data_IF_892811146823
#
_entry.id   IF_892811146823
#
_cell.length_a   1.000
_cell.length_b   1.000
_cell.length_c   1.000
_cell.angle_alpha   90.00
_cell.angle_beta   90.00
_cell.angle_gamma   90.00
#
_symmetry.space_group_name_H-M   'P 1'
#
loop_
_entity.id
_entity.type
_entity.pdbx_description
1 polymer ?
#
# COMPACT_ATOMS: atom_id res chain seq x y z
N UNK A 1 0.65 -16.98 6.00
CA UNK A 1 0.03 -15.89 6.84
C UNK A 1 1.19 -14.74 5.48
N UNK A 2 0.79 -13.91 4.69
CA UNK A 2 0.67 -12.98 3.34
C UNK A 2 1.47 -12.06 4.17
N UNK A 3 3.15 -11.10 3.56
CA UNK A 3 3.73 -10.32 4.18
C UNK A 3 3.56 -9.32 3.14
N UNK A 4 2.76 -8.50 3.59
CA UNK A 4 2.66 -7.11 2.58
C UNK A 4 4.16 -6.07 3.14
N UNK A 5 4.84 -6.09 2.45
CA UNK A 5 6.18 -4.98 2.87
C UNK A 5 5.60 -3.07 1.98
N UNK A 6 5.52 -1.99 2.68
CA UNK A 6 5.28 -1.00 2.33
C UNK A 6 6.48 -0.67 2.26
N UNK A 7 7.11 0.48 1.04
CA UNK A 7 8.28 1.35 1.28
C UNK A 7 8.10 2.79 0.79
N UNK A 8 8.32 3.62 1.78
CA UNK A 8 7.92 5.07 1.13
C UNK A 8 9.03 5.68 0.36
N UNK A 9 8.90 6.37 -0.51
CA UNK A 9 9.78 7.44 -1.07
C UNK A 9 11.48 7.55 -0.36
N UNK A 10 11.07 7.97 1.01
CA UNK A 10 12.36 8.42 1.86
C UNK A 10 12.66 6.91 2.40
N UNK A 11 12.43 5.85 1.78
CA UNK A 11 13.16 4.47 2.48
C UNK A 11 12.63 4.05 3.81
N UNK A 12 11.71 3.94 4.45
CA UNK A 12 11.11 3.71 6.01
C UNK A 12 9.96 2.77 5.34
N UNK A 13 10.09 1.93 6.05
CA UNK A 13 9.63 0.75 5.58
C UNK A 13 8.52 -0.13 6.80
N UNK A 14 7.41 -0.46 6.71
CA UNK A 14 6.74 -0.81 7.30
C UNK A 14 6.14 -2.49 6.63
N UNK A 15 5.85 -3.63 7.64
CA UNK A 15 5.34 -5.05 7.21
C UNK A 15 3.83 -5.39 7.48
N UNK A 16 2.84 -5.38 7.09
CA UNK A 16 1.49 -5.69 7.22
C UNK A 16 1.35 -7.28 6.68
N UNK A 17 1.07 -7.66 8.03
CA UNK A 17 0.65 -9.26 7.70
C UNK A 17 -0.97 -9.44 7.07
N UNK A 18 -1.57 -10.33 5.98
CA UNK A 18 -2.63 -10.35 5.86
C UNK A 18 -2.71 -12.02 6.32
N UNK A 19 -3.89 -12.24 6.28
CA UNK A 19 -4.53 -13.81 6.22
C UNK A 19 -4.25 -14.38 5.23
N UNK A 20 -5.24 -13.55 3.76
CA UNK A 20 -5.51 -14.38 2.91
C UNK A 20 -5.23 -13.14 1.55
N UNK A 21 -5.36 -13.52 0.80
CA UNK A 21 -5.19 -13.02 -0.37
C UNK A 21 -6.02 -11.66 -0.83
N UNK A 22 -7.49 -11.95 -0.51
CA UNK A 22 -8.25 -11.46 -0.83
C UNK A 22 -8.18 -9.95 0.06
N UNK A 23 -8.20 -10.36 1.26
CA UNK A 23 -7.90 -9.01 1.89
C UNK A 23 -6.82 -8.13 2.15
N UNK A 24 -5.80 -8.56 0.65
CA UNK A 24 -4.48 -7.55 0.22
C UNK A 24 -4.82 -7.05 -0.55
N UNK A 25 -5.89 -7.83 -1.57
CA UNK A 25 -6.37 -7.22 -3.03
C UNK A 25 -6.93 -5.79 -2.37
N UNK A 26 -8.22 -6.06 -2.03
CA UNK A 26 -8.77 -4.55 -0.55
C UNK A 26 -7.90 -4.07 -0.15
N UNK A 27 -6.92 -4.42 0.53
CA UNK A 27 -5.63 -3.22 0.87
C UNK A 27 -5.51 -2.71 -0.56
N UNK A 28 -4.94 -3.34 -1.31
CA UNK A 28 -4.10 -2.63 -2.19
C UNK A 28 -4.71 -1.64 -2.86
N UNK A 29 -6.46 -2.06 -3.37
CA UNK A 29 -7.49 -0.66 -4.23
C UNK A 29 -7.85 -0.09 -2.97
N UNK A 30 -7.87 -0.22 -1.57
CA UNK A 30 -7.94 1.49 -0.63
C UNK A 30 -7.02 2.05 -0.17
N UNK A 31 -5.51 1.69 -0.42
CA UNK A 31 -5.07 2.25 0.48
C UNK A 31 -4.31 3.18 -0.11
N UNK A 32 -4.42 3.59 -1.38
CA UNK A 32 -4.19 4.73 -1.93
C UNK A 32 -5.16 6.05 -1.54
N UNK A 33 -6.50 5.73 -1.27
CA UNK A 33 -7.26 6.70 -1.07
C UNK A 33 -6.89 7.38 0.57
N UNK A 34 -6.37 6.41 1.56
CA UNK A 34 -5.67 6.85 2.38
C UNK A 34 -4.47 7.61 2.80
N UNK A 35 -3.57 7.70 1.27
CA UNK A 35 -2.18 8.42 1.49
C UNK A 35 -2.61 9.54 1.48
N UNK A 36 -1.99 10.67 2.04
CA UNK A 36 -1.67 11.89 1.28
C UNK A 36 -2.12 12.67 -0.42
N UNK A 37 -2.52 13.02 -0.93
CA UNK A 37 -2.72 13.37 -1.89
C UNK A 37 -1.05 13.55 -2.82
N UNK A 38 -0.43 13.22 -3.58
CA UNK A 38 0.95 13.10 -4.22
C UNK A 38 2.47 12.38 -3.36
N UNK A 39 1.70 11.07 -1.97
CA UNK A 39 2.68 10.58 -1.49
C UNK A 39 2.87 9.42 -2.20
N UNK A 40 3.86 8.64 -2.47
CA UNK A 40 3.96 7.42 -3.07
C UNK A 40 4.74 6.16 -2.28
N UNK A 41 4.04 5.66 -2.15
CA UNK A 41 4.36 4.35 -1.42
C UNK A 41 4.73 3.22 -2.21
N UNK A 42 5.51 2.40 -2.62
CA UNK A 42 5.97 0.77 -2.61
C UNK A 42 5.35 0.09 -2.06
N UNK A 43 4.54 -0.91 -2.64
CA UNK A 43 3.89 -2.12 -2.06
C UNK A 43 4.60 -4.10 -2.96
N UNK A 44 5.15 -4.38 -1.99
CA UNK A 44 5.56 -5.75 -2.70
C UNK A 44 4.99 -7.15 -1.63
N UNK A 45 4.09 -7.57 -2.33
CA UNK A 45 3.75 -8.79 -1.63
C UNK A 45 3.39 -9.54 -2.95
N UNK A 46 4.95 -11.07 -2.93
CA UNK A 46 5.62 -11.72 -3.97
C UNK A 46 3.99 -13.10 -3.92
N UNK A 47 3.71 -13.23 -2.95
CA UNK A 47 2.52 -14.14 -2.45
C UNK A 47 1.32 -13.63 -3.56
N UNK A 48 0.95 -12.71 -3.97
CA UNK A 48 -0.19 -12.04 -4.05
C UNK A 48 0.14 -11.70 -6.11
N UNK A 49 1.04 -12.00 -6.33
CA UNK A 49 1.93 -11.39 -7.74
C UNK A 49 1.98 -10.03 -7.97
N UNK A 50 2.29 -9.36 -6.67
CA UNK A 50 2.73 -7.65 -6.85
C UNK A 50 4.07 -7.71 -6.56
N UNK A 51 4.67 -7.50 -7.43
CA UNK A 51 5.88 -7.26 -7.41
C UNK A 51 6.84 -5.39 -7.64
N UNK A 52 6.83 -4.70 -6.38
CA UNK A 52 7.02 -3.36 -6.47
C UNK A 52 5.85 -2.43 -6.99
N UNK A 53 4.48 -2.73 -6.84
CA UNK A 53 3.78 -2.01 -6.60
C UNK A 53 3.44 -0.78 -6.54
N UNK A 54 3.82 0.61 -6.99
CA UNK A 54 3.58 1.85 -6.58
C UNK A 54 2.59 2.41 -6.95
N UNK A 55 1.85 2.97 -5.35
CA UNK A 55 0.70 3.42 -5.28
C UNK A 55 0.63 5.00 -5.17
N UNK A 56 0.02 5.82 -5.71
CA UNK A 56 0.05 7.13 -5.38
C UNK A 56 -1.22 7.79 -4.48
N UNK A 57 -1.23 8.23 -3.46
CA UNK A 57 -1.68 8.75 -2.86
C UNK A 57 -2.95 9.79 -3.47
N UNK A 58 -4.30 9.33 -3.43
CA UNK A 58 -5.37 10.21 -3.42
C UNK A 58 -6.16 11.23 -2.56
N UNK A 59 -6.13 10.83 -1.15
CA UNK A 59 -6.73 11.98 -0.39
C UNK A 59 -6.73 13.25 -0.69
N UNK A 60 -7.13 13.75 -1.12
CA UNK A 60 -7.66 15.20 -1.73
C UNK A 60 -7.92 16.15 0.18
N UNK A 61 -6.83 16.76 0.74
CA UNK A 61 -6.64 17.49 1.66
C UNK A 61 -7.89 18.91 1.98
N UNK A 62 -9.16 18.02 1.78
CA UNK A 62 -10.43 18.88 1.59
C UNK A 62 -10.86 19.07 3.03
N UNK A 63 -10.74 20.34 3.59
CA UNK A 63 -11.49 21.05 4.55
C UNK A 63 -11.53 19.96 5.81
N UNK A 64 -10.86 19.66 6.61
CA UNK A 64 -11.76 19.84 8.22
C UNK A 64 -11.59 21.46 8.17
#
# INVERSE_FOLDING_TARGET
MIQVKLTTTNGETKTIPFYNREHVEKFVAYFPAQLPKGYAVCIDAPLVGIHSGWVVGTKSRENI
#
